data_IF_950245585151
#
_entry.id   IF_950245585151
#
_cell.length_a   1.000
_cell.length_b   1.000
_cell.length_c   1.000
_cell.angle_alpha   90.00
_cell.angle_beta   90.00
_cell.angle_gamma   90.00
#
_symmetry.space_group_name_H-M   'P 1'
#
loop_
_entity.id
_entity.type
_entity.pdbx_description
1 polymer ?
#
# COMPACT_ATOMS: atom_id res chain seq x y z
N UNK A 1 -9.89 0.40 19.77
CA UNK A 1 -9.12 1.79 19.41
C UNK A 1 -8.29 1.20 18.34
N UNK A 2 -7.87 0.34 18.34
CA UNK A 2 -6.90 0.18 16.62
C UNK A 2 -7.48 -0.30 15.95
N UNK A 3 -9.09 -0.87 16.23
CA UNK A 3 -10.18 -1.28 15.02
C UNK A 3 -10.61 -0.76 13.81
N UNK A 4 -11.54 0.84 14.64
CA UNK A 4 -11.97 2.10 14.46
C UNK A 4 -10.79 2.88 12.96
N UNK A 5 -9.53 3.08 14.06
CA UNK A 5 -7.99 3.71 13.64
C UNK A 5 -8.09 3.13 12.08
N UNK A 6 -7.90 1.80 12.09
CA UNK A 6 -7.51 0.80 10.92
C UNK A 6 -8.86 0.43 9.93
N UNK A 7 -9.66 1.02 10.36
CA UNK A 7 -11.05 1.28 9.35
C UNK A 7 -11.02 2.42 8.59
N UNK A 8 -10.54 3.74 9.25
CA UNK A 8 -10.26 5.18 8.99
C UNK A 8 -8.72 5.07 7.62
N UNK A 9 -7.74 4.45 7.77
CA UNK A 9 -6.72 4.22 7.63
C UNK A 9 -6.82 3.50 5.65
N UNK A 10 -8.02 2.56 6.33
CA UNK A 10 -8.05 1.63 4.98
C UNK A 10 -8.76 2.14 4.25
N UNK A 11 -9.74 3.53 4.36
CA UNK A 11 -10.45 4.36 3.60
C UNK A 11 -10.26 5.09 2.83
N UNK A 12 -8.60 6.12 3.84
CA UNK A 12 -7.87 6.86 3.05
C UNK A 12 -7.04 6.38 2.03
N UNK A 13 -6.62 5.24 2.17
CA UNK A 13 -5.93 4.39 0.78
C UNK A 13 -6.92 3.30 0.15
N UNK A 14 -7.94 3.25 0.41
CA UNK A 14 -8.69 2.13 -0.66
C UNK A 14 -8.45 0.90 -0.60
N UNK A 15 -7.55 0.40 0.83
CA UNK A 15 -7.31 -0.96 0.18
C UNK A 15 -8.31 -1.89 0.85
N UNK A 16 -7.60 -2.80 0.66
CA UNK A 16 -8.04 -4.51 1.22
C UNK A 16 -8.05 -4.49 2.97
N UNK A 17 -9.12 -5.27 2.93
CA UNK A 17 -8.83 -5.34 4.73
C UNK A 17 -7.91 -6.45 4.99
N UNK A 18 -7.57 -7.32 3.77
CA UNK A 18 -6.38 -8.34 3.95
C UNK A 18 -5.07 -7.96 4.31
N UNK A 19 -4.79 -6.55 4.10
CA UNK A 19 -3.78 -6.15 4.35
C UNK A 19 -3.30 -5.94 5.50
N UNK A 20 -1.92 -6.01 6.09
CA UNK A 20 -1.46 -5.80 7.51
C UNK A 20 -1.82 -4.62 7.97
N UNK A 21 -2.18 -4.43 8.92
CA UNK A 21 -2.49 -2.86 10.22
C UNK A 21 -1.37 -2.50 9.88
N UNK A 22 -0.30 -3.00 10.17
CA UNK A 22 1.10 -1.66 9.89
C UNK A 22 1.51 -1.35 8.43
N UNK A 23 1.07 -2.21 7.50
CA UNK A 23 1.40 -1.78 6.11
C UNK A 23 0.19 -0.62 5.79
N UNK A 24 -1.13 -0.87 6.30
CA UNK A 24 -1.92 0.29 6.47
C UNK A 24 -1.57 1.37 6.89
N UNK A 25 -1.38 1.49 8.00
CA UNK A 25 -0.77 3.03 8.65
C UNK A 25 0.16 3.50 7.51
N UNK A 26 0.90 2.89 7.71
CA UNK A 26 2.11 3.45 6.70
C UNK A 26 2.06 3.93 5.29
N UNK A 27 1.05 3.04 4.53
CA UNK A 27 0.44 3.77 3.23
C UNK A 27 -0.45 4.76 3.92
N UNK A 28 -1.09 5.03 4.39
CA UNK A 28 -2.03 5.92 5.21
C UNK A 28 -1.19 7.10 5.69
N UNK A 29 0.30 6.69 6.03
CA UNK A 29 0.59 8.09 6.45
C UNK A 29 0.35 8.26 7.83
N UNK A 30 -0.34 7.60 8.55
CA UNK A 30 -1.64 7.80 9.68
C UNK A 30 -0.69 6.94 10.67
N UNK A 31 -0.04 8.38 12.18
CA UNK A 31 0.07 7.35 12.81
C UNK A 31 -0.19 6.31 13.82
N UNK A 32 -0.15 5.08 14.12
CA UNK A 32 -0.93 4.48 15.28
C UNK A 32 -1.13 4.66 16.26
N UNK A 33 -2.35 5.05 17.00
CA UNK A 33 -2.75 5.54 18.35
C UNK A 33 -2.28 4.81 19.23
N UNK A 34 -1.37 3.79 19.42
CA UNK A 34 -0.52 3.38 20.32
C UNK A 34 0.79 3.93 20.24
N UNK A 35 1.40 4.79 19.36
CA UNK A 35 2.59 5.54 19.31
C UNK A 35 2.36 6.77 19.94
N UNK A 36 1.31 6.80 19.29
CA UNK A 36 0.75 8.56 20.20
C UNK A 36 0.86 8.73 21.68
N UNK A 37 0.13 7.08 22.20
CA UNK A 37 0.24 6.82 23.76
C UNK A 37 0.79 7.33 24.05
N UNK A 38 1.77 6.19 23.40
CA UNK A 38 3.10 5.83 24.21
C UNK A 38 4.73 6.95 24.51
N UNK A 39 4.49 8.22 23.27
CA UNK A 39 4.96 9.63 23.37
C UNK A 39 3.95 10.84 24.29
N UNK A 40 2.96 10.21 24.15
CA UNK A 40 1.90 11.31 25.05
C UNK A 40 2.51 11.26 26.80
N UNK A 41 2.97 10.12 26.89
CA UNK A 41 3.03 9.59 28.49
C UNK A 41 4.17 10.17 28.80
N UNK A 42 5.39 10.26 27.76
CA UNK A 42 6.74 10.97 27.86
C UNK A 42 6.53 12.25 27.97
N UNK A 43 5.78 12.63 27.38
CA UNK A 43 5.81 14.48 27.25
C UNK A 43 4.49 15.37 27.78
N UNK A 44 3.85 13.79 28.55
CA UNK A 44 2.55 14.91 29.13
C UNK A 44 2.71 15.66 30.36
N UNK A 45 4.10 15.62 30.77
CA UNK A 45 4.58 15.88 32.30
C UNK A 45 5.05 17.71 32.06
N UNK A 46 5.91 17.10 30.85
CA UNK A 46 7.13 18.33 30.25
C UNK A 46 5.82 19.59 30.10
N UNK A 47 4.67 18.77 29.19
CA UNK A 47 3.32 19.86 28.81
C UNK A 47 2.98 20.36 30.06
N UNK A 48 2.60 19.88 30.89
CA UNK A 48 2.03 20.66 32.43
C UNK A 48 2.81 21.29 32.69
N UNK A 49 3.99 21.44 32.91
CA UNK A 49 4.64 22.22 33.72
C UNK A 49 5.40 23.18 33.12
N UNK A 50 5.27 23.12 31.61
CA UNK A 50 5.19 24.09 30.87
C UNK A 50 3.79 24.92 30.85
N UNK A 51 3.22 24.96 31.10
CA UNK A 51 1.57 25.31 31.31
C UNK A 51 1.77 26.52 33.04
N UNK A 52 2.49 26.14 33.76
CA UNK A 52 2.43 26.19 34.84
C UNK A 52 3.59 27.51 35.25
N UNK A 53 4.55 27.79 34.07
CA UNK A 53 5.45 28.36 34.19
C UNK A 53 5.29 29.55 33.79
N UNK A 54 5.99 30.86 34.52
CA UNK A 54 5.92 32.11 33.92
C UNK A 54 7.00 32.74 32.94
N UNK A 55 7.64 31.75 31.70
CA UNK A 55 8.50 31.28 31.09
C UNK A 55 8.61 32.97 30.83
N UNK A 56 9.65 33.38 30.00
CA UNK A 56 9.47 34.61 29.68
C UNK A 56 9.97 34.48 28.39
N UNK A 57 9.84 33.11 26.87
CA UNK A 57 9.68 33.17 25.90
C UNK A 57 8.86 31.62 25.94
N UNK A 58 7.67 31.31 26.29
CA UNK A 58 6.53 30.51 26.45
C UNK A 58 6.34 29.76 25.21
N UNK A 59 6.06 30.80 24.26
CA UNK A 59 5.81 30.76 23.00
C UNK A 59 6.85 29.59 22.02
N UNK A 60 8.22 30.18 21.95
CA UNK A 60 9.52 29.04 21.56
C UNK A 60 9.50 27.92 22.43
N UNK A 61 9.29 27.84 23.38
CA UNK A 61 9.75 26.63 24.29
C UNK A 61 8.26 25.74 23.90
N UNK A 62 6.97 26.27 23.93
CA UNK A 62 5.77 24.97 23.20
C UNK A 62 6.43 24.84 21.67
N UNK A 63 7.39 25.72 20.86
CA UNK A 63 7.14 25.14 19.43
C UNK A 63 8.33 24.27 19.45
N UNK A 64 9.65 24.70 20.25
CA UNK A 64 10.83 23.29 20.90
C UNK A 64 10.19 22.37 21.31
N UNK A 65 8.93 22.04 21.84
CA UNK A 65 8.39 20.59 22.66
C UNK A 65 7.38 19.72 21.79
N UNK A 66 7.08 20.65 20.83
CA UNK A 66 5.93 20.16 19.53
C UNK A 66 6.81 19.71 18.64
N UNK A 67 7.95 19.97 18.39
CA UNK A 67 9.06 19.54 17.10
C UNK A 67 9.46 18.08 18.22
N UNK A 68 10.09 18.22 19.35
CA UNK A 68 10.58 16.89 19.90
C UNK A 68 9.54 15.94 20.00
N UNK A 69 8.46 16.12 20.36
CA UNK A 69 7.12 15.13 20.43
C UNK A 69 6.67 14.90 19.15
N UNK A 70 6.87 15.31 18.47
CA UNK A 70 6.66 15.17 16.69
C UNK A 70 7.83 14.06 15.96
N UNK A 71 9.57 14.57 16.25
CA UNK A 71 10.34 13.84 16.06
C UNK A 71 10.49 12.37 17.02
N UNK A 72 9.84 12.56 18.52
CA UNK A 72 9.33 11.26 19.52
C UNK A 72 8.32 10.03 18.66
N UNK A 73 7.77 11.07 18.08
CA UNK A 73 6.48 10.45 17.63
C UNK A 73 7.60 9.15 16.28
N UNK A 74 8.05 9.83 15.15
CA UNK A 74 8.50 9.49 13.88
C UNK A 74 9.55 8.56 14.44
N UNK A 75 10.22 8.49 15.44
CA UNK A 75 11.09 7.35 15.89
C UNK A 75 10.58 6.05 16.45
N UNK A 76 9.49 6.49 17.25
CA UNK A 76 9.10 5.68 17.90
C UNK A 76 8.11 4.71 16.65
N UNK A 77 7.20 5.28 15.86
CA UNK A 77 6.70 4.73 14.83
C UNK A 77 7.83 3.50 14.24
N UNK A 78 8.83 4.44 13.96
CA UNK A 78 9.94 3.71 12.50
C UNK A 78 10.38 2.08 13.34
N UNK A 79 10.88 2.58 14.58
CA UNK A 79 11.47 1.23 15.68
C UNK A 79 10.12 0.35 15.80
N UNK A 80 8.73 0.01 15.96
CA UNK A 80 7.74 -0.86 15.71
C UNK A 80 7.78 -1.23 14.17
N UNK A 81 7.78 -0.43 13.62
CA UNK A 81 8.00 -0.98 11.66
C UNK A 81 9.48 -2.05 11.52
N UNK A 82 10.15 -1.59 12.51
CA UNK A 82 11.66 -2.86 12.15
C UNK A 82 11.46 -4.30 12.76
N UNK A 83 10.52 -4.15 13.75
CA UNK A 83 9.94 -5.38 14.65
C UNK A 83 10.33 -6.20 13.62
N UNK A 84 10.44 -7.55 14.00
CA UNK A 84 10.69 -9.01 13.29
C UNK A 84 9.29 -9.41 12.84
N UNK A 85 8.77 -10.36 11.66
CA UNK A 85 7.28 -11.07 11.75
C UNK A 85 6.19 -9.86 11.73
N UNK A 86 6.55 -8.70 11.30
CA UNK A 86 5.19 -7.90 10.49
C UNK A 86 4.86 -8.91 9.49
N UNK A 87 3.64 -9.09 9.27
CA UNK A 87 3.10 -8.91 7.62
C UNK A 87 3.36 -8.27 7.27
N UNK A 88 3.44 -8.60 5.36
CA UNK A 88 3.25 -7.29 4.57
C UNK A 88 4.75 -6.69 4.74
N UNK A 89 6.05 -7.07 4.53
CA UNK A 89 7.27 -6.92 5.05
C UNK A 89 7.84 -6.37 3.96
N UNK A 90 7.54 -6.75 2.67
CA UNK A 90 7.83 -5.81 0.98
C UNK A 90 7.88 -4.57 1.12
N UNK A 91 6.23 -4.23 1.77
CA UNK A 91 5.75 -3.15 1.42
C UNK A 91 6.66 -2.11 2.59
N UNK A 92 7.15 -2.66 4.02
CA UNK A 92 7.10 -1.94 5.05
C UNK A 92 9.12 -1.63 4.33
N UNK A 93 9.80 -3.12 4.05
CA UNK A 93 10.75 -2.71 3.57
C UNK A 93 11.06 -1.63 2.35
N UNK A 94 10.28 -1.59 1.63
CA UNK A 94 10.37 -0.47 0.22
C UNK A 94 10.30 0.98 0.83
N UNK A 95 9.42 0.84 1.96
CA UNK A 95 9.40 2.66 2.29
C UNK A 95 9.77 2.85 3.46
N UNK A 96 10.07 2.17 4.27
CA UNK A 96 10.88 2.53 5.84
C UNK A 96 12.36 2.90 5.51
N UNK A 97 13.08 2.67 4.14
CA UNK A 97 14.39 3.60 4.30
C UNK A 97 14.41 5.23 4.05
N UNK A 98 13.11 5.39 3.73
CA UNK A 98 12.41 7.03 3.46
C UNK A 98 11.32 7.41 4.36
N UNK A 99 11.18 6.43 5.37
CA UNK A 99 9.86 6.50 5.93
C UNK A 99 9.65 8.06 6.45
N UNK A 100 10.33 9.07 6.89
CA UNK A 100 10.41 10.69 7.14
C UNK A 100 9.64 11.05 5.99
N UNK A 101 10.60 10.94 5.22
CA UNK A 101 10.15 11.88 3.62
C UNK A 101 8.47 11.53 3.09
N UNK A 102 8.17 9.85 3.72
CA UNK A 102 6.90 9.52 2.94
C UNK A 102 6.23 10.12 4.02
N UNK A 103 6.28 10.04 5.23
CA UNK A 103 5.02 10.37 6.33
C UNK A 103 4.47 11.59 6.64
N UNK A 104 5.39 12.80 6.16
CA UNK A 104 5.68 14.12 6.04
C UNK A 104 5.68 14.75 4.64
N UNK A 105 5.13 14.34 3.57
CA UNK A 105 5.22 14.64 2.25
C UNK A 105 4.08 15.73 2.13
N UNK A 106 3.63 16.85 1.67
CA UNK A 106 2.78 17.48 1.77
C UNK A 106 1.32 17.22 -0.17
N UNK A 107 2.44 16.18 -0.61
CA UNK A 107 2.13 15.56 -1.50
C UNK A 107 1.85 14.59 -2.02
N UNK A 108 0.46 13.94 -3.19
CA UNK A 108 0.64 12.52 -3.33
C UNK A 108 -0.04 12.21 -2.24
N UNK A 109 -1.60 12.12 -2.42
CA UNK A 109 -2.37 11.20 -2.46
C UNK A 109 -2.56 9.64 -2.72
N UNK A 110 -2.47 8.70 -2.22
CA UNK A 110 -2.12 7.14 -2.51
C UNK A 110 -3.41 6.63 -3.18
N UNK A 111 -3.74 6.24 -4.74
CA UNK A 111 -5.02 5.92 -5.27
C UNK A 111 -4.99 4.49 -5.15
N UNK A 112 -6.59 3.87 -5.13
CA UNK A 112 -6.44 2.37 -5.08
C UNK A 112 -5.51 1.31 -5.78
N UNK A 113 -5.54 2.22 -7.03
CA UNK A 113 -4.41 1.48 -7.78
C UNK A 113 -3.15 1.41 -7.66
N UNK A 114 -2.68 2.36 -6.97
CA UNK A 114 -1.55 2.97 -5.96
C UNK A 114 -1.49 1.58 -4.58
N UNK A 115 -2.22 1.57 -4.12
CA UNK A 115 -2.39 0.99 -2.91
C UNK A 115 -2.31 -1.01 -3.29
N UNK A 116 -2.64 -1.32 -4.09
CA UNK A 116 -3.00 -2.53 -5.28
C UNK A 116 -1.41 -2.71 -5.59
N UNK A 117 -0.79 -2.43 -6.12
CA UNK A 117 0.41 -2.16 -6.83
C UNK A 117 1.45 -2.24 -5.57
N UNK A 118 1.52 -1.21 -4.48
CA UNK A 118 2.38 -1.25 -3.65
C UNK A 118 2.25 -2.57 -2.24
N UNK A 119 0.87 -2.87 -2.33
CA UNK A 119 0.63 -4.00 -1.84
C UNK A 119 0.65 -5.36 -1.93
N UNK A 120 0.76 -5.24 -3.60
CA UNK A 120 0.66 -6.82 -4.11
C UNK A 120 -0.54 -7.48 -4.11
N UNK A 121 -1.76 -6.52 -3.54
CA UNK A 121 -3.23 -6.88 -3.62
C UNK A 121 -3.73 -6.58 -4.80
N UNK A 122 -5.33 -7.37 -4.99
CA UNK A 122 -5.76 -7.20 -6.56
C UNK A 122 -5.38 -8.62 -7.51
N UNK A 123 -5.88 -8.13 -8.35
CA UNK A 123 -6.21 -8.84 -9.71
C UNK A 123 -4.38 -9.45 -10.04
N UNK A 124 -3.48 -9.91 -9.42
CA UNK A 124 -1.92 -10.85 -9.48
C UNK A 124 -2.23 -11.73 -9.34
N UNK A 125 -1.79 -12.87 -10.02
CA UNK A 125 -2.00 -14.33 -9.96
C UNK A 125 -1.72 -14.52 -8.39
N UNK A 126 -0.10 -13.72 -8.23
CA UNK A 126 0.01 -14.48 -6.42
C UNK A 126 -0.92 -14.67 -5.67
N UNK A 127 -1.62 -13.21 -5.94
CA UNK A 127 -2.62 -12.77 -4.88
C UNK A 127 -3.32 -14.03 -5.01
N UNK A 128 -4.19 -13.98 -6.10
CA UNK A 128 -5.32 -14.59 -6.42
C UNK A 128 -5.23 -15.97 -6.15
N UNK A 129 -4.41 -16.95 -6.57
CA UNK A 129 -3.40 -18.13 -6.20
C UNK A 129 -3.63 -18.29 -4.34
N UNK A 130 -3.39 -17.55 -4.30
CA UNK A 130 -3.50 -17.68 -2.65
C UNK A 130 -4.72 -17.49 -1.98
N UNK A 131 -5.38 -17.04 -2.39
CA UNK A 131 -6.40 -16.56 -1.65
C UNK A 131 -8.20 -17.36 -2.45
N UNK A 132 -7.18 -18.73 -3.11
CA UNK A 132 -7.84 -19.93 -3.92
C UNK A 132 -9.05 -19.21 -5.41
N UNK A 133 -8.43 -17.98 -5.58
CA UNK A 133 -9.51 -17.99 -6.64
C UNK A 133 -9.35 -18.08 -8.01
N UNK A 134 -7.13 -18.35 -8.19
CA UNK A 134 -6.93 -19.51 -9.09
C UNK A 134 -6.15 -19.55 -9.24
N UNK A 135 -6.08 -21.21 -10.02
CA UNK A 135 -5.19 -22.46 -9.60
C UNK A 135 -3.82 -22.16 -9.95
N UNK A 136 -3.20 -21.58 -10.29
CA UNK A 136 -1.59 -21.21 -10.49
C UNK A 136 -1.48 -19.44 -10.15
N UNK A 137 -0.32 -19.06 -9.96
CA UNK A 137 0.03 -17.63 -9.50
C UNK A 137 0.84 -17.15 -10.61
N UNK A 138 0.65 -17.82 -11.77
CA UNK A 138 1.39 -17.53 -13.05
C UNK A 138 0.73 -16.15 -13.94
N UNK A 139 1.06 -15.26 -14.34
CA UNK A 139 1.37 -14.25 -15.22
C UNK A 139 0.27 -14.38 -16.48
N UNK A 140 -1.16 -13.83 -16.13
CA UNK A 140 -1.40 -14.20 -17.75
C UNK A 140 -1.13 -13.43 -18.61
N UNK A 141 -0.56 -12.48 -18.75
CA UNK A 141 0.10 -11.61 -19.73
C UNK A 141 1.32 -11.93 -20.44
N UNK A 142 2.01 -12.59 -20.06
CA UNK A 142 3.46 -13.10 -20.26
C UNK A 142 3.88 -14.16 -19.92
N UNK A 143 3.60 -15.17 -19.27
CA UNK A 143 3.09 -16.96 -18.38
C UNK A 143 4.50 -16.85 -17.95
N UNK A 144 4.72 -15.88 -17.40
CA UNK A 144 6.31 -15.85 -16.05
C UNK A 144 5.55 -16.47 -14.84
N UNK A 145 6.14 -17.14 -14.22
CA UNK A 145 5.90 -18.62 -13.21
C UNK A 145 4.93 -17.89 -12.08
N UNK A 146 5.18 -16.25 -12.06
CA UNK A 146 4.38 -15.80 -10.59
C UNK A 146 4.39 -14.34 -10.98
N UNK A 147 3.23 -14.13 -10.94
CA UNK A 147 2.98 -12.38 -11.29
C UNK A 147 2.24 -12.09 -9.83
N UNK A 148 3.24 -11.27 -9.20
CA UNK A 148 3.83 -10.57 -8.07
C UNK A 148 3.58 -8.53 -8.66
N UNK A 149 3.08 -8.19 -7.55
CA UNK A 149 3.48 -6.90 -7.98
C UNK A 149 5.03 -6.24 -8.46
N UNK A 150 6.14 -6.96 -7.73
CA UNK A 150 7.57 -7.06 -8.83
C UNK A 150 7.20 -7.01 -9.88
N UNK A 151 6.92 -8.40 -10.28
CA UNK A 151 6.79 -8.90 -11.41
C UNK A 151 5.79 -7.27 -12.72
N UNK A 152 5.00 -7.38 -12.37
CA UNK A 152 3.51 -6.45 -12.79
C UNK A 152 4.95 -4.74 -13.07
N UNK A 153 5.46 -4.42 -11.85
CA UNK A 153 6.03 -3.03 -11.80
C UNK A 153 7.23 -2.75 -12.78
N UNK A 154 7.73 -4.02 -13.06
CA UNK A 154 9.27 -3.94 -13.31
C UNK A 154 9.82 -4.92 -14.23
N UNK A 155 9.30 -5.49 -14.58
CA UNK A 155 9.28 -7.32 -15.38
C UNK A 155 8.57 -7.42 -16.66
N UNK A 156 7.50 -7.53 -16.43
CA UNK A 156 6.45 -7.80 -17.28
C UNK A 156 6.66 -7.53 -18.42
N UNK A 157 6.51 -8.13 -20.19
CA UNK A 157 6.90 -6.96 -21.02
C UNK A 157 5.57 -6.53 -21.56
N UNK A 158 4.48 -6.83 -21.08
CA UNK A 158 3.17 -6.22 -21.28
C UNK A 158 3.24 -4.78 -20.40
N UNK A 159 3.93 -4.34 -19.85
CA UNK A 159 3.94 -2.96 -19.64
C UNK A 159 5.31 -2.10 -19.79
N UNK A 160 6.05 -2.50 -20.82
CA UNK A 160 6.84 -2.37 -20.71
C UNK A 160 6.57 -0.17 -21.29
N UNK A 161 5.78 0.22 -22.32
CA UNK A 161 5.65 0.95 -22.70
C UNK A 161 5.21 2.18 -21.74
N UNK A 162 4.61 1.85 -20.47
CA UNK A 162 3.95 2.44 -19.28
C UNK A 162 5.18 2.71 -18.40
N UNK A 163 6.12 1.48 -18.12
CA UNK A 163 7.42 1.29 -17.22
C UNK A 163 8.54 2.96 -18.39
N UNK A 164 8.44 2.66 -19.50
CA UNK A 164 9.69 3.68 -20.06
C UNK A 164 8.87 4.94 -20.19
N UNK A 165 7.33 5.27 -20.06
CA UNK A 165 6.96 6.89 -19.08
C UNK A 165 7.29 6.87 -18.51
N UNK A 166 6.95 6.23 -17.79
CA UNK A 166 7.24 6.46 -15.78
C UNK A 166 8.81 6.88 -15.66
N UNK A 167 9.71 6.26 -16.23
CA UNK A 167 11.15 6.23 -16.69
C UNK A 167 11.69 7.59 -16.86
N UNK A 168 11.57 8.30 -18.10
CA UNK A 168 11.43 9.27 -18.58
C UNK A 168 11.37 10.75 -17.55
N UNK A 169 10.33 10.60 -17.04
CA UNK A 169 9.91 11.50 -15.82
C UNK A 169 10.76 11.39 -14.76
N UNK A 170 10.67 10.05 -14.00
CA UNK A 170 11.46 9.76 -12.69
C UNK A 170 12.96 9.66 -12.98
N UNK A 171 13.66 9.56 -14.07
CA UNK A 171 15.11 8.82 -13.89
C UNK A 171 15.22 7.28 -13.16
N UNK A 172 14.51 6.97 -12.49
CA UNK A 172 15.08 5.85 -11.49
C UNK A 172 13.88 4.87 -11.47
N UNK A 173 13.69 3.50 -11.86
CA UNK A 173 12.83 2.06 -11.85
C UNK A 173 13.44 1.21 -11.62
N UNK A 174 14.04 1.17 -10.53
CA UNK A 174 15.24 -0.33 -10.60
C UNK A 174 14.34 -1.47 -9.86
N UNK A 175 13.72 -0.61 -8.72
CA UNK A 175 12.90 -1.76 -7.81
C UNK A 175 12.03 -1.04 -6.95
N UNK A 176 10.78 -1.25 -5.98
CA UNK A 176 10.50 -1.22 -5.19
C UNK A 176 10.81 0.75 -4.34
N UNK A 177 11.83 0.15 -3.74
CA UNK A 177 12.46 1.05 -2.64
C UNK A 177 13.08 2.19 -3.66
N UNK A 178 13.56 1.95 -4.86
CA UNK A 178 14.64 3.38 -5.75
C UNK A 178 13.27 3.74 -6.67
N UNK A 179 11.89 3.05 -6.86
CA UNK A 179 10.78 3.80 -7.00
C UNK A 179 10.70 4.80 -6.05
N UNK A 180 10.32 4.45 -5.05
CA UNK A 180 9.46 5.19 -3.74
C UNK A 180 10.57 6.51 -3.14
N UNK A 181 11.82 6.11 -3.56
CA UNK A 181 12.30 7.41 -3.55
C UNK A 181 12.07 8.48 -4.66
N UNK A 182 12.03 8.22 -5.78
CA UNK A 182 12.32 8.90 -7.07
C UNK A 182 10.66 9.67 -6.83
N UNK A 183 10.06 8.45 -7.06
CA UNK A 183 8.20 9.22 -6.97
C UNK A 183 8.20 10.63 -5.28
N UNK A 184 8.85 10.38 -4.13
CA UNK A 184 8.69 11.55 -3.17
C UNK A 184 10.03 12.73 -3.80
N UNK A 185 10.45 13.07 -4.36
CA UNK A 185 10.94 14.20 -4.68
C UNK A 185 10.01 15.74 -5.45
N UNK A 186 9.12 15.42 -6.23
CA UNK A 186 8.35 16.06 -6.49
C UNK A 186 6.52 15.96 -6.98
N UNK A 187 5.40 16.28 -6.51
CA UNK A 187 4.11 16.34 -6.96
C UNK A 187 4.18 15.11 -8.63
N UNK A 188 4.96 16.19 -9.35
CA UNK A 188 4.91 15.60 -10.92
C UNK A 188 5.30 14.05 -10.80
N UNK A 189 6.54 13.69 -10.63
CA UNK A 189 6.77 12.44 -10.45
C UNK A 189 5.96 11.56 -9.11
N UNK A 190 5.48 11.79 -8.06
CA UNK A 190 4.14 11.09 -7.96
C UNK A 190 3.31 11.12 -8.94
N UNK A 191 2.63 11.82 -9.48
CA UNK A 191 1.57 12.11 -9.95
C UNK A 191 1.98 10.79 -11.80
N UNK A 192 2.98 11.16 -12.25
CA UNK A 192 3.47 9.89 -13.17
C UNK A 192 3.10 8.61 -12.87
N UNK A 193 3.82 8.55 -11.57
CA UNK A 193 3.70 7.13 -10.55
C UNK A 193 2.07 6.33 -10.27
N UNK A 194 1.63 7.61 -9.81
CA UNK A 194 0.37 7.35 -10.09
C UNK A 194 -0.82 7.15 -11.38
N UNK A 195 -0.34 8.22 -12.64
CA UNK A 195 -0.72 7.43 -14.23
C UNK A 195 -0.67 6.01 -14.69
N UNK A 196 0.67 5.91 -13.70
CA UNK A 196 1.65 4.37 -14.26
C UNK A 196 0.42 3.01 -13.63
N UNK A 197 0.36 3.43 -12.07
CA UNK A 197 -0.53 2.75 -11.69
C UNK A 197 -1.89 2.65 -11.73
N UNK A 198 -2.73 3.49 -12.50
CA UNK A 198 -3.57 3.61 -13.15
C UNK A 198 -4.35 3.15 -14.23
N UNK A 199 -3.28 2.87 -15.51
CA UNK A 199 -3.08 2.72 -16.72
C UNK A 199 -2.78 0.93 -16.39
N UNK A 200 -2.27 0.58 -15.68
CA UNK A 200 -1.24 -0.70 -15.71
C UNK A 200 -2.59 -1.57 -14.82
N UNK A 201 -2.75 -1.16 -13.75
CA UNK A 201 -3.93 -1.95 -12.55
C UNK A 201 -5.43 -1.96 -13.36
N UNK A 202 -5.97 -0.91 -14.33
CA UNK A 202 -7.11 -0.44 -15.08
C UNK A 202 -7.26 -1.76 -15.81
N UNK A 203 -6.37 -1.75 -17.16
CA UNK A 203 -5.92 -3.30 -17.94
C UNK A 203 -6.12 -4.18 -17.29
N UNK A 204 -5.08 -4.53 -15.90
CA UNK A 204 -5.35 -5.82 -15.54
C UNK A 204 -6.54 -6.16 -14.62
N UNK A 205 -7.03 -5.16 -14.18
CA UNK A 205 -8.80 -5.60 -13.58
C UNK A 205 -9.84 -5.77 -14.47
N UNK A 206 -9.79 -5.62 -16.04
CA UNK A 206 -10.48 -5.45 -16.84
C UNK A 206 -10.04 -6.82 -17.40
N UNK A 207 -8.80 -7.15 -17.90
CA UNK A 207 -8.64 -8.62 -18.22
C UNK A 207 -8.63 -9.66 -17.26
N UNK A 208 -8.80 -9.36 -15.67
CA UNK A 208 -9.62 -10.59 -14.80
C UNK A 208 -10.83 -10.57 -14.95
N UNK A 209 -11.28 -9.28 -14.64
CA UNK A 209 -13.33 -9.68 -14.93
C UNK A 209 -13.35 -10.16 -15.96
N UNK A 210 -12.95 -9.99 -17.86
CA UNK A 210 -12.88 -11.02 -18.24
C UNK A 210 -13.28 -12.39 -18.34
N UNK A 211 -11.96 -12.61 -17.55
CA UNK A 211 -12.05 -14.28 -17.79
C UNK A 211 -12.81 -14.52 -16.15
N UNK A 212 -12.75 -13.89 -15.01
CA UNK A 212 -14.05 -14.04 -14.20
C UNK A 212 -15.24 -14.51 -14.69
N UNK A 213 -16.06 -14.08 -15.98
CA UNK A 213 -17.14 -13.68 -16.66
C UNK A 213 -17.04 -15.30 -17.54
N UNK A 214 -15.61 -15.28 -17.94
CA UNK A 214 -15.77 -16.53 -18.75
C UNK A 214 -15.70 -17.96 -18.45
N UNK A 215 -15.01 -17.90 -16.59
CA UNK A 215 -15.44 -18.99 -15.94
C UNK A 215 -16.63 -19.00 -15.09
N UNK A 216 -17.52 -18.39 -15.06
CA UNK A 216 -18.60 -18.17 -14.61
C UNK A 216 -19.95 -19.02 -15.91
N UNK A 217 -19.31 -18.47 -16.99
CA UNK A 217 -20.26 -18.66 -17.98
C UNK A 217 -20.15 -20.52 -18.49
N UNK A 218 -18.55 -21.08 -18.35
CA UNK A 218 -18.42 -22.15 -18.36
C UNK A 218 -18.79 -23.17 -16.83
N UNK A 219 -18.72 -22.66 -15.76
CA UNK A 219 -19.60 -23.21 -15.17
C UNK A 219 -21.19 -23.45 -14.93
N UNK A 220 -21.69 -22.27 -15.67
CA UNK A 220 -23.30 -22.10 -15.70
C UNK A 220 -23.45 -23.26 -16.59
N UNK A 221 -22.56 -23.64 -17.85
CA UNK A 221 -22.73 -24.27 -19.19
C UNK A 221 -22.51 -26.07 -18.58
N UNK A 222 -21.53 -26.23 -17.61
CA UNK A 222 -21.34 -27.76 -16.97
C UNK A 222 -22.12 -27.89 -16.01
N UNK A 223 -23.06 -27.27 -15.46
CA UNK A 223 -23.83 -27.41 -14.47
C UNK A 223 -25.06 -27.09 -15.39
N UNK A 224 -25.86 -27.03 -16.28
CA UNK A 224 -26.84 -27.63 -17.12
C UNK A 224 -26.67 -28.05 -17.77
N UNK A 225 -25.55 -29.11 -18.07
CA UNK A 225 -24.86 -30.26 -19.29
C UNK A 225 -25.38 -30.92 -18.28
N UNK A 226 -25.03 -30.89 -16.93
CA UNK A 226 -24.60 -32.16 -15.70
C UNK A 226 -26.41 -32.33 -15.64
N UNK A 227 -27.43 -31.15 -15.32
CA UNK A 227 -28.56 -31.54 -15.01
C UNK A 227 -29.21 -31.67 -16.13
N UNK A 228 -28.76 -31.63 -17.45
CA UNK A 228 -29.81 -32.41 -18.79
C UNK A 228 -29.59 -33.63 -18.94
N UNK A 229 -28.06 -34.35 -18.43
CA UNK A 229 -28.06 -35.80 -18.50
C UNK A 229 -28.54 -36.63 -16.93
N UNK A 230 -28.40 -35.88 -16.13
CA UNK A 230 -28.95 -36.38 -14.79
C UNK A 230 -30.79 -36.57 -15.35
N UNK A 231 -31.25 -35.77 -16.26
CA UNK A 231 -32.70 -36.26 -16.32
C UNK A 231 -33.15 -36.81 -17.30
N UNK A 232 -32.12 -36.81 -17.97
CA UNK A 232 -31.82 -38.29 -19.07
C UNK A 232 -31.47 -39.62 -18.92
N UNK A 233 -31.22 -40.05 -17.39
CA UNK A 233 -30.94 -41.41 -17.05
C UNK A 233 -32.24 -41.96 -15.53
N UNK A 234 -32.81 -40.52 -15.55
CA UNK A 234 -34.33 -40.61 -14.09
C UNK A 234 -35.46 -40.91 -14.93
#
# INVERSE_FOLDING_TARGET
MTGEQKEMALRVIRGYKTIATQAIFLLASTTPIDVLIKVFDKYCGLTRALRSSDSVDLEKEKARLKKERHLGTLLTWQDKLRSPGIRNQKVIKAILPRFDRWVTRPHGSISYRMTQLISGHGCFGDYLFRIKKEPSPKCHHCNAVKDDNVHTSFICPAWSDERKRLYDITGQLTNLEGTTEAILHTPEKWEAYKTFCESVMSQKEEHERAREALREIAQRNTASIYLRWRSAIT
#
